data_IF_095785400549
#
_entry.id   IF_095785400549
#
_cell.length_a   1.000
_cell.length_b   1.000
_cell.length_c   1.000
_cell.angle_alpha   90.00
_cell.angle_beta   90.00
_cell.angle_gamma   90.00
#
_symmetry.space_group_name_H-M   'P 1'
#
loop_
_entity.id
_entity.type
_entity.pdbx_description
1 polymer ?
#
# COMPACT_ATOMS: atom_id res chain seq x y z
N UNK A 1 -4.36 10.85 -7.67
CA UNK A 1 -5.76 11.45 -8.20
C UNK A 1 -6.56 12.02 -6.54
N UNK A 2 -7.76 12.46 -7.44
CA UNK A 2 -8.42 13.23 -6.54
C UNK A 2 -7.96 14.70 -5.58
N UNK A 3 -7.16 14.34 -4.81
CA UNK A 3 -6.29 15.42 -3.87
C UNK A 3 -5.59 16.13 -4.27
N UNK A 4 -4.84 15.83 -5.84
CA UNK A 4 -3.87 16.64 -6.74
C UNK A 4 -2.47 16.26 -6.19
N UNK A 5 -2.42 14.68 -5.20
CA UNK A 5 -1.12 14.43 -5.59
C UNK A 5 -0.40 13.74 -6.64
N UNK A 6 0.62 14.00 -7.07
CA UNK A 6 1.63 13.18 -7.54
C UNK A 6 2.10 11.79 -7.35
N UNK A 7 0.77 11.17 -8.29
CA UNK A 7 0.94 9.50 -7.93
C UNK A 7 1.89 8.37 -9.15
N UNK A 8 2.69 7.59 -8.85
CA UNK A 8 3.37 6.90 -9.35
C UNK A 8 3.02 5.25 -8.69
N UNK A 9 2.56 4.34 -9.27
CA UNK A 9 2.24 3.18 -9.46
C UNK A 9 3.66 2.23 -9.41
N UNK A 10 3.84 1.07 -8.74
CA UNK A 10 4.76 0.29 -9.20
C UNK A 10 4.27 -1.12 -9.21
N UNK A 11 4.47 -1.76 -10.29
CA UNK A 11 4.16 -3.04 -10.42
C UNK A 11 4.61 -4.45 -11.36
N UNK A 12 4.58 -5.54 -11.00
CA UNK A 12 5.15 -6.21 -11.83
C UNK A 12 4.83 -7.07 -13.25
N UNK A 13 3.09 -6.67 -13.15
CA UNK A 13 2.60 -7.29 -14.46
C UNK A 13 2.43 -5.47 -15.20
N UNK A 14 3.15 -5.56 -16.55
CA UNK A 14 2.69 -4.81 -17.45
C UNK A 14 1.17 -4.32 -18.15
N UNK A 15 1.09 -5.54 -18.17
CA UNK A 15 -0.92 -5.35 -18.83
C UNK A 15 -1.72 -4.51 -17.75
N UNK A 16 -1.65 -5.00 -16.68
CA UNK A 16 -2.69 -4.33 -15.36
C UNK A 16 -1.84 -2.94 -14.89
N UNK A 17 -0.75 -2.56 -15.55
CA UNK A 17 0.46 -1.07 -15.17
C UNK A 17 -0.34 -0.19 -16.41
N UNK A 18 -0.38 -0.89 -17.79
CA UNK A 18 -1.56 -0.16 -18.74
C UNK A 18 -2.51 0.20 -18.65
N UNK A 19 -3.60 -0.89 -18.20
CA UNK A 19 -5.12 -0.59 -17.90
C UNK A 19 -5.12 0.32 -16.47
N UNK A 20 -4.51 0.25 -16.08
CA UNK A 20 -3.96 2.08 -14.77
C UNK A 20 -3.92 3.13 -15.51
N UNK A 21 -3.17 3.22 -16.62
CA UNK A 21 -2.43 4.51 -17.02
C UNK A 21 -3.94 5.05 -17.37
N UNK A 22 -4.53 3.98 -18.84
CA UNK A 22 -5.51 4.33 -19.42
C UNK A 22 -6.45 4.58 -18.81
N UNK A 23 -6.92 3.88 -17.62
CA UNK A 23 -8.04 4.69 -16.27
C UNK A 23 -7.82 5.77 -15.68
N UNK A 24 -6.75 6.01 -15.90
CA UNK A 24 -6.15 7.66 -15.24
C UNK A 24 -6.01 8.42 -15.74
N UNK A 25 -6.10 8.69 -17.49
CA UNK A 25 -6.02 9.00 -18.71
C UNK A 25 -4.45 9.62 -18.21
N UNK A 26 -3.74 9.17 -18.45
CA UNK A 26 -2.12 8.98 -18.08
C UNK A 26 -1.89 10.22 -16.93
N UNK A 27 -2.80 10.31 -15.96
CA UNK A 27 -2.48 10.97 -14.33
C UNK A 27 -1.67 10.23 -13.87
N UNK A 28 -1.64 8.75 -13.31
CA UNK A 28 -1.22 7.91 -12.63
C UNK A 28 0.20 7.61 -13.73
N UNK A 29 1.20 8.09 -13.10
CA UNK A 29 2.90 7.78 -13.88
C UNK A 29 2.74 5.89 -12.90
N UNK A 30 3.42 4.99 -14.17
CA UNK A 30 3.50 3.62 -14.07
C UNK A 30 4.30 3.09 -14.12
N UNK A 31 5.74 2.46 -13.44
CA UNK A 31 6.94 1.72 -13.61
C UNK A 31 6.44 0.56 -13.23
N UNK A 32 8.18 -0.11 -13.98
CA UNK A 32 8.13 -1.60 -13.61
C UNK A 32 8.68 -1.89 -12.00
N UNK A 33 8.46 -2.48 -10.95
CA UNK A 33 8.85 -2.81 -9.64
C UNK A 33 10.07 -3.93 -10.15
N UNK A 34 11.62 -2.66 -9.68
CA UNK A 34 12.80 -3.58 -9.87
C UNK A 34 13.22 -3.15 -8.35
N UNK A 35 14.44 -3.62 -8.21
CA UNK A 35 14.91 -3.37 -6.73
C UNK A 35 15.45 -1.81 -6.99
N UNK A 36 15.74 -1.44 -8.18
CA UNK A 36 16.25 -0.86 -8.76
C UNK A 36 15.04 0.80 -8.17
N UNK A 37 13.97 0.74 -9.29
CA UNK A 37 12.86 0.98 -9.11
C UNK A 37 12.71 1.50 -7.91
N UNK A 38 12.16 0.35 -7.11
CA UNK A 38 12.00 0.65 -5.58
C UNK A 38 12.61 1.79 -4.86
N UNK A 39 14.04 1.26 -4.50
CA UNK A 39 14.91 2.08 -4.18
C UNK A 39 14.82 3.45 -4.01
N UNK A 40 14.94 4.18 -5.70
CA UNK A 40 14.95 5.29 -6.23
C UNK A 40 12.80 5.94 -6.02
N UNK A 41 12.26 5.42 -5.79
CA UNK A 41 11.11 5.99 -5.79
C UNK A 41 10.66 6.07 -4.20
N UNK A 42 11.19 5.38 -3.46
CA UNK A 42 10.82 4.98 -1.80
C UNK A 42 11.48 6.31 -1.35
N UNK A 43 12.83 6.23 -2.23
CA UNK A 43 13.97 7.33 -1.25
C UNK A 43 12.89 9.06 -1.54
N UNK A 44 12.36 9.43 -2.53
CA UNK A 44 11.75 10.61 -2.84
C UNK A 44 10.10 10.81 -2.45
N UNK A 45 9.79 9.75 -1.70
CA UNK A 45 8.36 9.60 -1.76
C UNK A 45 7.94 9.88 -0.64
N UNK A 46 6.77 10.99 -0.14
CA UNK A 46 6.72 11.53 1.04
C UNK A 46 5.15 10.78 1.73
N UNK A 47 5.17 9.67 0.62
CA UNK A 47 3.91 9.20 0.86
C UNK A 47 3.83 7.58 0.14
N UNK A 48 3.78 6.62 1.21
CA UNK A 48 4.26 5.46 0.12
C UNK A 48 3.17 4.51 0.40
N UNK A 49 2.72 3.59 0.00
CA UNK A 49 1.61 3.02 0.34
C UNK A 49 2.18 1.35 -0.41
N UNK A 50 2.03 0.56 0.73
CA UNK A 50 2.38 -0.63 0.30
C UNK A 50 1.05 -1.76 0.04
N UNK A 51 0.67 -2.49 -1.27
CA UNK A 51 -0.24 -3.01 -1.45
C UNK A 51 -0.22 -3.94 -2.29
N UNK A 52 1.12 -4.49 -2.32
CA UNK A 52 1.29 -6.14 -2.41
C UNK A 52 0.79 -7.11 -1.61
N UNK A 53 -0.51 -8.45 -2.45
CA UNK A 53 -1.02 -9.03 -1.93
C UNK A 53 -0.69 -10.20 -2.62
N UNK A 54 -0.38 -11.31 -2.17
CA UNK A 54 -0.44 -12.88 -2.30
C UNK A 54 -1.61 -14.04 -2.20
N UNK A 55 -2.35 -13.88 -2.59
CA UNK A 55 -3.76 -14.84 -2.10
C UNK A 55 -3.28 -16.25 -1.62
N UNK A 56 -3.42 -16.33 -0.29
CA UNK A 56 -3.38 -17.50 0.91
C UNK A 56 -2.04 -17.51 0.93
N UNK A 57 -1.01 -16.46 0.74
CA UNK A 57 0.44 -16.64 0.73
C UNK A 57 0.87 -15.26 1.90
N UNK A 58 2.15 -15.17 3.16
CA UNK A 58 2.56 -14.41 3.24
C UNK A 58 2.57 -13.04 2.31
N UNK A 59 2.41 -11.73 2.58
CA UNK A 59 3.15 -10.66 1.49
C UNK A 59 4.62 -10.88 1.75
N UNK A 60 5.09 -11.04 0.44
CA UNK A 60 6.76 -10.50 -0.07
C UNK A 60 7.14 -9.63 0.79
N UNK A 61 8.13 -9.66 0.97
CA UNK A 61 9.36 -8.07 1.78
C UNK A 61 9.26 -7.28 0.24
N UNK A 62 8.84 -5.77 0.23
CA UNK A 62 8.78 -5.50 -1.47
C UNK A 62 10.07 -4.49 -0.66
N UNK A 63 9.62 -3.70 0.44
CA UNK A 63 10.44 -2.98 0.88
C UNK A 63 11.20 -2.86 2.12
N UNK A 64 12.68 -3.15 1.75
CA UNK A 64 13.46 -3.09 3.30
C UNK A 64 13.94 -2.49 4.15
N UNK A 65 14.42 -2.59 5.56
CA UNK A 65 14.59 -1.35 6.01
C UNK A 65 15.63 -0.18 5.53
N UNK A 66 16.51 -0.76 5.16
CA UNK A 66 17.24 0.21 4.63
C UNK A 66 16.63 0.94 3.31
N UNK A 67 15.51 0.57 2.47
CA UNK A 67 15.11 1.45 1.75
C UNK A 67 14.32 2.64 2.31
N UNK A 68 13.69 1.80 3.87
CA UNK A 68 13.16 2.84 4.70
C UNK A 68 13.49 3.91 5.31
N UNK A 69 15.07 3.89 5.77
CA UNK A 69 15.88 4.40 6.37
C UNK A 69 16.29 5.67 5.22
N UNK A 70 16.34 5.30 3.68
CA UNK A 70 16.61 6.38 2.81
C UNK A 70 15.29 7.13 2.75
N UNK A 71 14.71 7.17 3.24
CA UNK A 71 12.79 8.33 3.15
C UNK A 71 13.49 9.57 3.74
N UNK A 72 12.50 10.29 3.20
CA UNK A 72 12.94 11.53 3.66
C UNK A 72 12.11 11.45 5.47
N UNK A 73 12.70 11.88 6.24
CA UNK A 73 12.43 12.03 7.92
C UNK A 73 10.57 12.62 7.91
N UNK A 74 10.04 12.25 8.35
CA UNK A 74 8.37 12.74 8.58
C UNK A 74 7.45 11.77 7.55
N UNK A 75 8.19 11.67 6.47
CA UNK A 75 7.12 10.68 5.61
C UNK A 75 6.18 9.54 6.14
N UNK A 76 5.31 9.47 5.19
CA UNK A 76 4.45 8.13 5.68
C UNK A 76 4.24 7.30 4.90
N UNK A 77 4.36 6.02 5.45
CA UNK A 77 3.96 4.64 5.23
C UNK A 77 2.50 3.80 5.54
N UNK A 78 1.91 3.80 4.70
CA UNK A 78 0.71 2.64 4.74
C UNK A 78 0.93 1.44 4.23
N UNK A 79 1.04 0.16 5.21
CA UNK A 79 0.77 -1.01 4.64
C UNK A 79 -0.23 -1.76 4.70
N UNK A 80 -1.21 -1.77 3.54
CA UNK A 80 -2.29 -2.49 2.75
C UNK A 80 -2.08 -4.20 3.24
N UNK A 81 -1.20 -4.58 3.06
CA UNK A 81 -0.93 -5.82 3.41
C UNK A 81 -0.32 -6.39 4.61
N UNK A 82 -0.90 -5.52 5.33
CA UNK A 82 -1.01 -5.60 7.22
C UNK A 82 -1.73 -6.88 7.41
N UNK A 83 -2.99 -7.45 6.45
CA UNK A 83 -3.34 -8.40 7.05
C UNK A 83 -2.97 -9.79 6.86
N UNK A 84 -2.30 -10.00 5.87
CA UNK A 84 -0.56 -11.25 5.11
C UNK A 84 0.30 -10.67 6.32
N UNK A 85 0.58 -10.07 6.89
CA UNK A 85 2.33 -9.92 7.19
C UNK A 85 3.40 -8.64 6.80
N UNK A 86 2.60 -7.53 6.29
CA UNK A 86 3.17 -6.71 5.64
C UNK A 86 4.01 -6.57 4.53
N UNK A 87 4.34 -5.85 3.59
CA UNK A 87 4.98 -5.98 2.43
C UNK A 87 6.47 -5.06 3.10
N UNK A 88 6.44 -4.39 4.00
CA UNK A 88 7.64 -3.47 4.01
C UNK A 88 8.11 -4.21 5.74
N UNK A 89 9.50 -4.18 5.51
CA UNK A 89 9.90 -4.67 6.53
C UNK A 89 9.93 -4.36 7.88
N UNK A 90 10.00 -3.32 8.04
CA UNK A 90 9.35 -2.33 9.19
C UNK A 90 8.26 -1.87 9.83
N UNK A 91 7.08 -2.44 8.84
CA UNK A 91 6.21 -2.99 9.06
C UNK A 91 5.44 -3.96 10.33
N UNK A 92 4.69 -3.34 11.63
CA UNK A 92 4.49 -3.70 12.55
C UNK A 92 2.92 -3.76 12.86
N UNK A 93 2.12 -4.53 13.10
CA UNK A 93 0.72 -4.41 13.59
C UNK A 93 0.38 -3.18 14.16
N UNK A 94 -0.44 -2.64 14.26
CA UNK A 94 -1.27 -1.42 14.96
C UNK A 94 -2.80 -1.24 14.93
N UNK A 95 -3.50 -0.87 16.25
CA UNK A 95 -4.62 -0.63 16.36
C UNK A 95 -5.63 0.14 16.12
N UNK A 96 -7.32 0.70 15.71
CA UNK A 96 -7.54 2.17 15.46
C UNK A 96 -7.30 3.10 16.75
N UNK A 97 -6.87 2.36 17.52
CA UNK A 97 -6.81 3.22 18.64
C UNK A 97 -5.81 3.90 18.83
N UNK A 98 -4.52 3.34 18.49
CA UNK A 98 -2.60 3.60 18.05
C UNK A 98 -2.50 3.08 16.98
N UNK A 99 -3.02 3.93 15.80
CA UNK A 99 -3.00 3.53 14.28
C UNK A 99 -1.91 3.90 13.64
N UNK A 100 -0.77 4.91 14.36
CA UNK A 100 0.88 4.74 13.75
C UNK A 100 2.08 4.87 15.03
N UNK A 101 3.27 4.69 14.20
CA UNK A 101 4.52 4.47 14.96
C UNK A 101 5.37 5.07 13.90
N UNK A 102 6.64 5.54 14.29
CA UNK A 102 7.60 5.93 14.21
C UNK A 102 8.90 5.11 14.24
N UNK A 103 9.01 4.38 13.17
CA UNK A 103 10.13 3.42 12.84
C UNK A 103 11.56 4.33 11.97
N UNK A 104 13.02 4.63 11.69
CA UNK A 104 13.41 5.40 11.07
C UNK A 104 13.52 6.71 11.08
N UNK A 105 12.30 7.31 11.99
CA UNK A 105 11.94 8.67 11.16
C UNK A 105 11.07 8.54 10.39
N UNK A 106 10.26 7.48 10.24
CA UNK A 106 9.65 7.64 8.86
C UNK A 106 7.93 6.97 9.86
N UNK A 107 6.92 7.62 9.54
CA UNK A 107 5.84 7.23 10.17
C UNK A 107 4.75 6.02 9.38
N UNK A 108 4.45 4.94 10.24
CA UNK A 108 3.92 3.49 10.02
C UNK A 108 2.58 3.69 9.75
N UNK A 109 1.80 3.75 9.45
CA UNK A 109 0.01 3.31 9.57
C UNK A 109 0.01 1.98 9.37
N UNK A 110 -0.50 0.77 10.13
CA UNK A 110 -0.67 -0.78 9.74
C UNK A 110 -1.73 -1.42 9.93
N UNK A 111 -2.89 -0.70 10.25
CA UNK A 111 -4.04 -1.05 11.11
C UNK A 111 -4.77 -2.34 10.16
N UNK A 112 -4.78 -3.00 10.57
CA UNK A 112 -5.29 -4.49 9.83
C UNK A 112 -6.99 -4.07 9.83
N UNK A 113 -7.83 -4.71 9.04
CA UNK A 113 -9.00 -4.95 8.79
C UNK A 113 -9.55 -3.23 8.57
N UNK A 114 -8.93 -2.62 7.97
CA UNK A 114 -9.54 -1.03 7.82
C UNK A 114 -10.61 -0.57 7.54
N UNK A 115 -11.30 -2.01 6.68
CA UNK A 115 -12.63 -1.61 6.21
C UNK A 115 -13.64 -1.83 7.27
N UNK A 116 -13.64 -2.36 8.32
CA UNK A 116 -13.99 -2.18 9.68
C UNK A 116 -14.50 -0.63 10.34
N UNK A 117 -13.89 0.67 9.49
CA UNK A 117 -13.58 1.60 10.44
C UNK A 117 -14.95 2.20 9.24
N UNK A 118 -15.44 1.95 8.15
CA UNK A 118 -16.48 2.39 7.00
C UNK A 118 -17.38 1.00 7.17
N UNK A 119 -17.95 0.68 8.69
CA UNK A 119 -18.74 -1.18 8.58
C UNK A 119 -20.08 -1.02 7.76
N UNK A 120 -20.73 0.38 7.58
CA UNK A 120 -21.74 0.18 6.77
C UNK A 120 -21.55 0.19 5.46
N UNK A 121 -20.50 0.76 4.67
CA UNK A 121 -20.66 0.12 3.35
C UNK A 121 -19.55 -0.72 3.16
N UNK A 122 -19.02 -1.17 3.61
CA UNK A 122 -18.56 -2.76 3.89
C UNK A 122 -19.14 -3.94 4.47
N UNK A 123 -20.25 -3.78 5.15
CA UNK A 123 -21.46 -4.47 5.02
C UNK A 123 -21.88 -4.90 3.75
N UNK A 124 -22.40 -3.51 3.25
CA UNK A 124 -23.29 -3.84 1.68
C UNK A 124 -22.70 -4.35 1.26
N UNK A 125 -21.56 -4.35 0.57
CA UNK A 125 -20.96 -4.76 -0.28
C UNK A 125 -20.16 -6.33 -0.50
N UNK A 126 -20.05 -6.49 1.27
CA UNK A 126 -19.90 -7.78 1.27
C UNK A 126 -21.48 -8.82 1.13
N UNK A 127 -21.81 -8.00 1.74
CA UNK A 127 -23.60 -9.10 1.23
C UNK A 127 -24.03 -9.36 0.00
N UNK A 128 -23.78 -7.72 -0.44
CA UNK A 128 -24.14 -8.21 -2.37
C UNK A 128 -23.86 -9.16 -2.71
N UNK A 129 -21.56 -9.44 -2.56
CA UNK A 129 -21.38 -10.36 -3.09
C UNK A 129 -21.44 -12.09 -2.57
N UNK A 130 -21.71 -11.86 -1.28
CA UNK A 130 -22.16 -13.42 -0.31
C UNK A 130 -23.09 -13.99 -1.18
N UNK A 131 -24.48 -12.86 -2.01
CA UNK A 131 -26.21 -13.76 -1.74
C UNK A 131 -25.70 -14.64 -2.94
N UNK A 132 -24.91 -14.45 -4.37
CA UNK A 132 -25.12 -15.79 -5.36
C UNK A 132 -24.77 -17.50 -4.38
N UNK A 133 -23.34 -17.14 -3.30
CA UNK A 133 -23.30 -18.42 -2.32
C UNK A 133 -24.20 -18.54 -1.52
N UNK A 134 -24.95 -17.80 -0.59
CA UNK A 134 -25.84 -18.22 0.23
C UNK A 134 -27.40 -18.32 -0.43
#
# INVERSE_FOLDING_TARGET
>A
LGAGAHTIALGRYMDRLRELEEMTSGRLITLFASNYNLARMVKIADILIGAVLRPGEKAPIMITRDMVKSMKKGSLIIDLAIDQGGCIETSRLTTLEQPTFVDEGVNHYCVPNITSAVSRTSTKVLSNLSRPVL
#
